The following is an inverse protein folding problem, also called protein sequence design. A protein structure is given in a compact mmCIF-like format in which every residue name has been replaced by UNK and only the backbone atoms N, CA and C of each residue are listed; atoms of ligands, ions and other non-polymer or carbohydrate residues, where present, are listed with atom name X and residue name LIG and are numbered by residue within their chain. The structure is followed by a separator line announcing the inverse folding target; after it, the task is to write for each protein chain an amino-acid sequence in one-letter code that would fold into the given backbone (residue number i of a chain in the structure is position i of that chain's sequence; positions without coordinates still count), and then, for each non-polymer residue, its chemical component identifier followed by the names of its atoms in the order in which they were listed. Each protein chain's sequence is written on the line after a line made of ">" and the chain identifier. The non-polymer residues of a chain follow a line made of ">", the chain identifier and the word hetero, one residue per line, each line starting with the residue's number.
data_IF_797197934437
#
_entry.id   IF_797197934437
#
_cell.length_a   1.000
_cell.length_b   1.000
_cell.length_c   1.000
_cell.angle_alpha   90.00
_cell.angle_beta   90.00
_cell.angle_gamma   90.00
#
_symmetry.space_group_name_H-M   'P 1'
#
loop_
_entity.id
_entity.type
_entity.pdbx_description
1 polymer ?
#
# COMPACT_ATOMS: atom_id res chain seq x y z
N UNK A 1 17.83 -3.53 -18.00
CA UNK A 1 16.57 -2.46 -17.25
C UNK A 1 16.09 -2.99 -16.28
N UNK A 2 16.11 -2.24 -14.79
CA UNK A 2 15.65 -3.15 -13.85
C UNK A 2 14.50 -2.51 -13.82
N UNK A 3 13.05 -3.62 -12.84
CA UNK A 3 12.50 -3.26 -12.64
C UNK A 3 11.81 -1.56 -12.31
N UNK A 4 12.67 -1.44 -11.19
CA UNK A 4 12.84 -0.02 -10.87
C UNK A 4 12.62 1.26 -12.28
N UNK A 5 14.18 1.24 -13.49
CA UNK A 5 13.98 1.91 -14.32
C UNK A 5 12.99 1.69 -15.05
N UNK A 6 11.98 0.86 -15.25
CA UNK A 6 11.16 0.45 -16.01
C UNK A 6 9.32 1.09 -15.54
N UNK A 7 9.66 0.93 -13.98
CA UNK A 7 8.61 1.98 -13.66
C UNK A 7 8.54 3.74 -13.69
N UNK A 8 9.96 3.98 -14.04
CA UNK A 8 10.03 5.38 -13.79
C UNK A 8 10.08 5.34 -14.96
N UNK A 9 10.60 4.88 -16.31
CA UNK A 9 10.16 4.96 -17.83
C UNK A 9 8.96 5.10 -18.26
N UNK A 10 8.00 4.43 -17.45
CA UNK A 10 6.46 4.07 -17.89
C UNK A 10 6.35 2.72 -18.26
N UNK A 11 7.56 1.95 -18.68
CA UNK A 11 7.31 0.44 -19.15
C UNK A 11 6.07 -0.68 -18.44
N UNK A 12 6.36 0.09 -17.13
CA UNK A 12 5.78 -0.99 -16.19
C UNK A 12 5.15 0.10 -15.18
N UNK A 13 3.60 -0.40 -14.76
CA UNK A 13 3.30 0.10 -14.01
C UNK A 13 3.38 -0.06 -12.23
N UNK A 14 2.64 1.18 -11.75
CA UNK A 14 2.29 0.69 -10.11
C UNK A 14 0.63 0.44 -10.17
N UNK A 15 0.61 -0.21 -9.05
CA UNK A 15 -0.93 -0.13 -8.84
C UNK A 15 -0.81 0.39 -7.46
N UNK A 16 -2.35 0.75 -7.27
CA UNK A 16 -2.55 0.80 -5.64
C UNK A 16 -4.29 0.81 -5.47
N UNK A 17 -4.03 -0.50 -4.63
CA UNK A 17 -5.68 -0.92 -3.93
C UNK A 17 -6.17 -0.81 -2.48
N UNK A 18 -7.26 0.35 -2.98
CA UNK A 18 -7.97 0.84 -1.93
C UNK A 18 -7.69 2.16 -1.78
N UNK A 19 -8.22 3.22 -2.31
CA UNK A 19 -8.40 4.65 -2.36
C UNK A 19 -8.68 5.28 -1.24
N UNK A 20 -8.51 4.86 -0.05
CA UNK A 20 -9.03 5.56 1.25
C UNK A 20 -7.75 6.71 1.35
N UNK A 21 -8.44 6.76 3.13
CA UNK A 21 -7.23 8.37 3.50
C UNK A 21 -5.62 8.10 3.57
N UNK A 22 -5.11 6.57 3.40
CA UNK A 22 -4.41 6.44 3.09
C UNK A 22 -4.00 5.59 1.69
N UNK A 23 -4.42 5.46 0.78
CA UNK A 23 -4.14 5.14 -0.45
C UNK A 23 -4.13 6.30 -1.23
N UNK A 24 -4.74 6.74 -1.15
CA UNK A 24 -4.66 8.45 -2.58
C UNK A 24 -3.76 9.06 -1.95
N UNK A 25 -3.42 9.48 -1.31
CA UNK A 25 -2.31 9.88 -0.78
C UNK A 25 -0.91 9.57 -1.40
N UNK A 26 -1.15 8.21 -1.27
CA UNK A 26 0.41 7.70 -1.48
C UNK A 26 0.02 7.49 -3.14
N UNK A 27 -1.23 7.24 -3.65
CA UNK A 27 -1.10 7.27 -5.43
C UNK A 27 -1.11 8.51 -6.16
N UNK A 28 -0.86 9.30 -5.77
CA UNK A 28 -1.19 11.04 -6.30
C UNK A 28 0.31 11.03 -5.65
N UNK A 29 1.10 10.58 -4.81
CA UNK A 29 2.86 10.77 -4.45
C UNK A 29 3.56 10.11 -5.33
N UNK A 30 3.54 8.87 -5.64
CA UNK A 30 4.08 8.27 -7.00
C UNK A 30 3.31 8.53 -8.01
N UNK A 31 2.32 9.22 -8.50
CA UNK A 31 1.73 9.23 -10.17
C UNK A 31 2.42 10.84 -10.25
N UNK A 32 3.18 11.62 -9.67
CA UNK A 32 4.38 12.35 -10.25
C UNK A 32 5.20 11.73 -10.46
N UNK A 33 5.62 10.47 -10.50
CA UNK A 33 7.00 9.55 -11.03
C UNK A 33 6.63 8.57 -11.91
N UNK A 34 5.58 7.91 -11.12
CA UNK A 34 5.68 6.68 -11.97
C UNK A 34 4.21 6.54 -12.48
N UNK A 35 3.78 5.76 -13.44
CA UNK A 35 1.99 5.37 -14.04
C UNK A 35 1.60 4.76 -12.89
N UNK A 36 0.45 5.08 -12.43
CA UNK A 36 -0.35 4.92 -11.41
C UNK A 36 -1.21 4.24 -11.76
N UNK A 37 -2.12 2.60 -11.28
CA UNK A 37 -3.53 2.54 -11.67
C UNK A 37 -4.15 2.12 -10.01
N UNK A 38 -5.00 3.53 -10.06
CA UNK A 38 -5.81 3.29 -8.91
C UNK A 38 -6.81 2.77 -8.78
N UNK A 39 -7.25 1.49 -7.84
CA UNK A 39 -8.34 0.66 -7.98
C UNK A 39 -8.89 0.66 -6.50
N UNK A 40 -10.07 0.96 -6.71
CA UNK A 40 -11.37 0.52 -5.44
C UNK A 40 -12.26 -0.34 -6.09
N UNK A 41 -13.02 -0.97 -4.86
CA UNK A 41 -14.14 -1.44 -4.97
C UNK A 41 -15.33 -0.83 -5.42
N UNK A 42 -15.42 0.27 -4.43
CA UNK A 42 -16.69 1.56 -4.49
C UNK A 42 -16.37 2.23 -6.10
N UNK A 43 -17.43 1.52 -7.06
CA UNK A 43 -17.55 2.43 -8.30
C UNK A 43 -18.00 4.00 -8.18
N UNK A 44 -18.53 4.31 -7.09
CA UNK A 44 -19.03 5.78 -6.66
C UNK A 44 -18.03 6.66 -6.93
N UNK A 45 -17.27 5.88 -5.75
CA UNK A 45 -16.02 6.55 -4.64
C UNK A 45 -14.78 7.01 -6.75
N UNK A 46 -15.09 5.71 -7.18
CA UNK A 46 -14.07 6.01 -8.70
C UNK A 46 -14.47 7.15 -9.67
N UNK A 47 -16.39 6.96 -9.63
CA UNK A 47 -16.71 8.52 -10.56
C UNK A 47 -16.17 9.42 -9.99
N UNK A 48 -16.50 9.32 -8.67
CA UNK A 48 -15.87 11.05 -7.86
C UNK A 48 -14.64 11.44 -8.16
N UNK A 49 -13.59 10.28 -7.93
CA UNK A 49 -13.09 10.61 -8.56
C UNK A 49 -11.93 11.10 -9.41
N UNK A 50 -13.00 10.16 -10.61
CA UNK A 50 -12.87 10.74 -12.42
C UNK A 50 -13.60 12.09 -12.48
N UNK A 51 -14.46 12.87 -11.86
CA UNK A 51 -15.22 13.75 -11.86
C UNK A 51 -14.05 15.31 -11.57
N UNK A 52 -13.23 14.73 -11.05
CA UNK A 52 -12.41 15.24 -9.76
C UNK A 52 -12.31 15.67 -8.30
N UNK A 53 -13.26 15.29 -8.07
CA UNK A 53 -13.97 15.11 -6.54
C UNK A 53 -13.50 14.27 -5.48
N UNK A 54 -12.86 14.70 -4.07
CA UNK A 54 -11.82 13.77 -3.57
C UNK A 54 -12.88 13.56 -2.73
N UNK A 55 -13.45 12.27 -2.28
CA UNK A 55 -14.82 11.90 -1.13
C UNK A 55 -14.19 12.06 0.05
N UNK A 56 -13.19 11.89 -0.13
CA UNK A 56 -11.97 11.51 1.78
C UNK A 56 -11.54 12.62 2.08
N UNK A 57 -11.33 13.81 1.13
CA UNK A 57 -10.77 15.09 1.65
C UNK A 57 -9.41 15.37 2.32
N UNK A 58 -8.77 14.12 2.03
CA UNK A 58 -7.66 14.06 2.43
C UNK A 58 -6.27 14.77 1.33
N UNK A 59 -6.88 14.58 -0.21
CA UNK A 59 -5.43 15.51 -1.26
C UNK A 59 -6.39 16.72 -1.76
N UNK A 60 -7.91 16.89 -1.64
CA UNK A 60 -8.36 17.77 -2.05
C UNK A 60 -8.80 18.05 -3.40
N UNK A 61 -9.85 18.21 -3.89
CA UNK A 61 -10.28 18.38 -5.63
C UNK A 61 -8.92 18.53 -6.54
N UNK A 62 -8.46 20.20 -6.15
CA UNK A 62 -7.46 20.49 -7.19
C UNK A 62 -6.50 19.25 -7.31
N UNK A 63 -5.78 18.99 -6.59
CA UNK A 63 -4.96 17.90 -6.80
C UNK A 63 -5.58 16.39 -7.30
N UNK A 64 -7.32 16.10 -6.99
CA UNK A 64 -7.79 14.60 -7.84
C UNK A 64 -7.68 15.43 -9.29
N UNK A 65 -8.10 16.41 -9.63
CA UNK A 65 -8.07 17.16 -10.94
C UNK A 65 -6.58 16.97 -11.63
N UNK A 66 -5.93 17.07 -11.05
CA UNK A 66 -3.73 17.19 -11.82
C UNK A 66 -3.67 16.09 -11.85
N UNK A 67 -4.06 14.83 -10.73
CA UNK A 67 -3.16 13.75 -11.05
C UNK A 67 -3.32 12.88 -11.78
N UNK A 68 -2.60 12.06 -12.27
CA UNK A 68 -2.14 11.25 -13.47
C UNK A 68 -2.81 9.76 -12.93
N UNK A 69 -3.22 9.92 -12.03
CA UNK A 69 -3.92 8.15 -11.37
C UNK A 69 -4.88 7.96 -12.45
N UNK A 70 -4.46 6.67 -13.05
CA UNK A 70 -5.71 5.79 -13.86
C UNK A 70 -6.60 5.39 -12.58
N UNK A 71 -7.85 6.01 -12.36
CA UNK A 71 -9.02 5.77 -11.51
C UNK A 71 -9.95 4.80 -12.22
N UNK A 72 -9.80 3.36 -11.37
CA UNK A 72 -10.45 2.06 -11.66
C UNK A 72 -11.76 1.15 -10.66
N UNK A 73 -12.46 0.83 -11.32
CA UNK A 73 -13.37 -0.28 -10.11
C UNK A 73 -13.39 -1.92 -11.41
N UNK A 74 -12.57 -1.63 -11.63
CA UNK A 74 -12.12 -3.23 -13.02
C UNK A 74 -10.52 -3.60 -12.17
N UNK A 75 -11.14 -4.73 -11.46
CA UNK A 75 -10.15 -5.25 -11.42
C UNK A 75 -9.00 -6.14 -12.34
N UNK A 76 -9.41 -6.42 -13.79
CA UNK A 76 -8.67 -6.65 -14.88
C UNK A 76 -7.29 -5.63 -14.90
N UNK A 77 -7.85 -4.39 -14.77
CA UNK A 77 -6.43 -3.30 -14.77
C UNK A 77 -5.58 -3.63 -13.84
N UNK A 78 -5.40 -4.09 -13.03
CA UNK A 78 -3.95 -4.38 -11.73
C UNK A 78 -3.22 -5.52 -12.78
N UNK A 79 -3.68 -6.21 -13.64
CA UNK A 79 -2.68 -6.83 -14.66
C UNK A 79 -1.79 -5.96 -15.19
N UNK A 80 -1.79 -4.52 -15.53
CA UNK A 80 -0.93 -3.61 -16.16
C UNK A 80 -0.06 -3.58 -15.42
N UNK A 81 -0.10 -3.91 -14.47
CA UNK A 81 1.19 -3.35 -13.27
C UNK A 81 2.24 -4.46 -12.78
N UNK A 82 3.11 -3.98 -12.33
CA UNK A 82 3.92 -5.28 -11.94
C UNK A 82 4.22 -4.89 -10.13
N UNK A 83 4.64 -3.55 -9.76
CA UNK A 83 4.12 -3.16 -8.41
C UNK A 83 2.74 -2.40 -7.97
N UNK A 84 2.65 -3.67 -6.95
CA UNK A 84 1.00 -3.25 -6.26
C UNK A 84 1.75 -3.06 -4.74
N UNK A 85 0.53 -1.88 -4.49
CA UNK A 85 0.28 -1.68 -3.10
C UNK A 85 -0.66 -1.40 -2.30
N UNK A 86 -1.32 -2.37 -1.65
CA UNK A 86 -2.63 -2.51 -1.08
C UNK A 86 -2.42 -1.36 0.42
N UNK A 87 -3.82 -0.79 0.45
CA UNK A 87 -4.27 0.35 1.31
C UNK A 87 -5.79 0.14 1.34
N UNK A 88 -6.16 -0.99 2.41
CA UNK A 88 -7.26 -1.17 2.28
C UNK A 88 -7.11 -0.91 4.13
N UNK A 89 -8.30 -1.06 4.34
CA UNK A 89 -8.61 -0.83 5.97
C UNK A 89 -8.74 -1.89 6.53
N UNK A 90 -8.56 -1.79 7.88
CA UNK A 90 -8.42 -3.10 9.28
C UNK A 90 -9.67 -2.86 9.85
N UNK A 91 -10.54 -2.74 10.05
CA UNK A 91 -11.76 -2.71 11.43
C UNK A 91 -11.62 -3.62 12.21
N UNK A 92 -12.04 -3.38 12.92
CA UNK A 92 -11.68 -4.12 14.91
C UNK A 92 -13.53 -4.63 14.72
N UNK A 93 -13.39 -5.87 14.85
CA UNK A 93 -14.82 -6.42 15.18
C UNK A 93 -14.77 -6.32 16.72
N UNK A 94 -16.29 -6.70 17.27
CA UNK A 94 -17.28 -6.45 18.51
C UNK A 94 -16.45 -6.90 19.60
N UNK A 95 -15.73 -7.81 19.47
CA UNK A 95 -14.26 -8.37 20.15
C UNK A 95 -13.08 -8.38 20.54
N UNK A 96 -13.00 -6.71 19.71
CA UNK A 96 -11.53 -6.10 19.47
C UNK A 96 -10.53 -7.00 19.04
N UNK A 97 -10.55 -7.70 17.90
CA UNK A 97 -9.81 -8.14 17.34
C UNK A 97 -9.84 -7.87 16.17
N UNK A 98 -8.74 -7.68 15.00
CA UNK A 98 -8.46 -6.69 13.89
C UNK A 98 -9.65 -7.60 12.94
N UNK A 99 -10.22 -7.19 12.14
CA UNK A 99 -11.01 -7.71 10.90
C UNK A 99 -10.19 -7.99 9.57
N UNK A 100 -9.67 -8.91 9.57
CA UNK A 100 -8.76 -8.81 7.98
C UNK A 100 -9.54 -9.59 6.62
N UNK A 101 -10.75 -9.02 6.52
CA UNK A 101 -11.88 -9.44 6.04
C UNK A 101 -11.52 -9.02 4.63
N UNK A 102 -10.57 -7.14 4.53
CA UNK A 102 -10.58 -6.61 3.84
C UNK A 102 -9.04 -6.85 3.20
N UNK A 103 -8.32 -6.90 3.41
CA UNK A 103 -7.11 -7.58 3.13
C UNK A 103 -6.99 -8.58 2.74
N UNK A 104 -7.72 -9.64 3.15
CA UNK A 104 -7.52 -10.91 2.52
C UNK A 104 -8.97 -10.71 0.96
N UNK A 105 -9.77 -10.33 1.20
CA UNK A 105 -10.29 -9.60 -0.11
C UNK A 105 -9.40 -9.29 -1.02
N UNK A 106 -8.70 -8.23 -1.14
CA UNK A 106 -7.76 -7.38 -1.57
C UNK A 106 -6.88 -8.36 -2.25
N UNK A 107 -6.07 -8.99 -1.28
CA UNK A 107 -4.91 -10.39 -1.67
C UNK A 107 -5.89 -11.29 -3.10
N UNK A 108 -7.12 -11.63 -2.34
CA UNK A 108 -7.88 -13.03 -3.33
C UNK A 108 -7.99 -12.08 -4.91
N UNK A 109 -8.16 -10.46 -4.88
CA UNK A 109 -8.46 -9.93 -5.95
C UNK A 109 -7.18 -9.83 -6.77
N UNK A 110 -5.57 -9.16 -5.96
CA UNK A 110 -4.79 -9.31 -6.65
C UNK A 110 -4.08 -10.58 -6.79
N UNK A 111 -4.33 -11.43 -6.24
CA UNK A 111 -3.96 -12.67 -6.65
C UNK A 111 -4.66 -13.62 -8.19
N UNK A 112 -5.77 -13.07 -8.03
CA UNK A 112 -6.23 -13.42 -9.55
C UNK A 112 -6.04 -12.63 -10.85
N UNK A 113 -5.13 -11.51 -10.47
CA UNK A 113 -4.57 -10.59 -11.25
C UNK A 113 -3.50 -10.56 -11.48
N UNK A 114 -2.83 -10.91 -10.47
CA UNK A 114 -1.22 -11.14 -10.89
C UNK A 114 -0.47 -11.78 -11.51
N UNK A 115 0.69 -10.85 -12.23
CA UNK A 115 1.58 -11.28 -13.08
C UNK A 115 2.90 -12.12 -12.82
N UNK A 116 3.60 -12.81 -13.26
CA UNK A 116 4.77 -13.65 -12.82
C UNK A 116 5.85 -12.42 -12.52
N UNK A 117 6.39 -12.22 -11.78
CA UNK A 117 7.14 -11.10 -10.99
C UNK A 117 7.27 -9.91 -10.34
N UNK A 118 5.97 -10.16 -10.31
CA UNK A 118 4.82 -9.15 -9.62
C UNK A 118 5.66 -8.80 -7.79
N UNK A 119 5.68 -7.84 -7.64
CA UNK A 119 5.80 -7.40 -5.89
C UNK A 119 4.72 -6.79 -5.27
N UNK A 120 4.05 -7.17 -4.26
CA UNK A 120 3.22 -6.63 -3.61
C UNK A 120 3.22 -6.67 -2.11
N UNK A 121 2.94 -4.85 -1.97
CA UNK A 121 3.04 -4.41 -0.43
C UNK A 121 2.26 -3.94 0.33
N UNK A 122 2.72 -4.91 1.53
CA UNK A 122 0.87 -3.92 2.10
C UNK A 122 1.33 -3.01 3.10
N UNK A 123 0.17 -1.96 3.35
CA UNK A 123 0.26 -1.01 4.22
C UNK A 123 -0.98 -0.56 5.35
N UNK A 124 -1.64 -1.89 4.87
CA UNK A 124 -2.56 -1.91 5.73
C UNK A 124 -2.45 -2.26 7.44
N UNK A 125 -2.83 -1.77 8.21
CA UNK A 125 -2.32 -2.15 9.71
C UNK A 125 -2.50 -3.35 10.08
N UNK A 126 -1.73 -3.80 10.64
CA UNK A 126 -1.97 -5.82 11.18
C UNK A 126 -0.56 -5.72 12.15
N UNK A 127 -0.93 -7.10 12.86
CA UNK A 127 -0.38 -7.56 13.67
C UNK A 127 1.19 -8.25 12.95
N UNK A 128 2.34 -8.43 13.37
CA UNK A 128 3.20 -9.30 13.15
C UNK A 128 3.11 -10.62 12.74
N UNK A 129 3.00 -11.08 11.41
CA UNK A 129 2.88 -12.40 10.65
C UNK A 129 1.39 -11.84 9.78
N UNK A 130 0.71 -11.04 9.49
CA UNK A 130 -0.40 -11.28 8.89
C UNK A 130 -0.07 -11.52 7.26
N UNK A 131 0.98 -10.62 6.86
CA UNK A 131 1.59 -10.40 5.36
C UNK A 131 1.88 -11.91 5.13
N UNK A 132 2.91 -12.75 6.02
CA UNK A 132 2.95 -13.79 5.71
C UNK A 132 2.23 -15.34 5.71
N UNK A 133 2.11 -15.41 6.42
CA UNK A 133 0.77 -16.18 7.37
C UNK A 133 -0.53 -16.17 7.18
N UNK A 134 -1.05 -15.08 6.49
CA UNK A 134 -2.67 -14.75 5.84
C UNK A 134 -2.77 -14.20 4.65
N UNK A 135 -1.50 -13.43 4.15
CA UNK A 135 -2.21 -12.45 2.98
C UNK A 135 -1.78 -13.62 1.82
N UNK A 136 -0.26 -14.05 2.30
CA UNK A 136 0.55 -14.75 1.04
C UNK A 136 -0.22 -15.84 0.68
N UNK A 137 -0.78 -16.70 1.91
CA UNK A 137 -1.65 -18.17 1.17
C UNK A 137 -2.46 -17.67 0.10
N UNK A 138 -3.29 -16.65 0.67
CA UNK A 138 -4.39 -16.04 -0.54
C UNK A 138 -3.97 -15.73 -1.72
N UNK A 139 -3.10 -15.53 -1.73
CA UNK A 139 -2.57 -15.02 -3.26
C UNK A 139 -1.97 -16.32 -4.00
N UNK A 140 -1.18 -17.06 -3.47
CA UNK A 140 -0.65 -18.09 -3.87
C UNK A 140 -1.72 -19.04 -4.39
N UNK A 141 -2.98 -19.49 -3.05
CA UNK A 141 -3.92 -19.94 -3.59
C UNK A 141 -4.49 -19.49 -5.14
N UNK A 142 -5.13 -18.45 -4.74
CA UNK A 142 -5.98 -17.88 -6.20
C UNK A 142 -5.25 -17.65 -7.08
N UNK A 143 -4.11 -17.52 -7.01
CA UNK A 143 -2.87 -16.95 -8.72
C UNK A 143 -2.28 -18.68 -9.16
N UNK A 144 -2.40 -19.35 -8.16
CA UNK A 144 -1.08 -20.61 -8.69
C UNK A 144 0.12 -20.48 -8.73
N UNK A 145 0.61 -19.29 -8.02
CA UNK A 145 1.97 -18.91 -8.02
C UNK A 145 2.58 -19.12 -6.81
N UNK A 146 4.21 -19.68 -6.91
CA UNK A 146 4.61 -19.77 -5.85
C UNK A 146 5.44 -18.12 -4.89
N UNK A 147 5.11 -18.30 -3.77
CA UNK A 147 5.76 -16.84 -3.23
C UNK A 147 7.59 -17.01 -3.65
N UNK A 148 7.82 -15.91 -3.78
CA UNK A 148 10.16 -15.72 -3.13
C UNK A 148 10.01 -16.46 -4.59
N UNK A 149 8.85 -16.82 -5.54
CA UNK A 149 9.60 -17.65 -6.96
C UNK A 149 9.33 -16.71 -8.00
N UNK A 150 7.46 -16.50 -7.93
CA UNK A 150 6.51 -16.42 -9.21
C UNK A 150 6.29 -15.03 -9.12
N UNK A 151 6.45 -14.58 -7.56
CA UNK A 151 5.64 -13.16 -7.09
C UNK A 151 6.64 -13.21 -6.00
N UNK A 152 6.89 -11.95 -5.23
CA UNK A 152 7.01 -11.03 -3.77
C UNK A 152 6.40 -10.57 -3.11
N UNK A 153 6.87 -10.36 -2.05
CA UNK A 153 5.93 -9.44 -1.08
C UNK A 153 6.88 -8.56 -0.24
N UNK A 154 6.45 -7.24 0.40
CA UNK A 154 6.95 -6.23 1.64
C UNK A 154 5.86 -6.25 2.41
N UNK A 155 5.87 -5.36 2.90
CA UNK A 155 5.15 -4.61 3.93
C UNK A 155 6.11 -3.09 4.42
N UNK A 156 5.27 -2.08 4.69
CA UNK A 156 5.11 -0.53 4.80
C UNK A 156 4.03 -0.23 5.40
N UNK A 157 4.45 0.03 6.77
CA UNK A 157 3.27 0.52 7.59
C UNK A 157 3.20 2.01 7.36
N UNK A 158 1.50 2.22 7.50
CA UNK A 158 1.54 3.73 7.55
C UNK A 158 1.39 4.02 8.42
N UNK A 159 2.36 6.02 8.67
CA UNK A 159 2.14 6.77 9.62
C UNK A 159 1.39 8.15 9.44
N UNK A 160 0.79 8.61 8.42
CA UNK A 160 -0.19 9.64 8.62
C UNK A 160 -1.11 9.01 9.81
N UNK A 161 -1.22 10.60 10.38
CA UNK A 161 -2.83 10.87 11.18
C UNK A 161 -3.68 11.38 9.91
N UNK A 162 -5.01 10.92 9.77
CA UNK A 162 -5.87 11.44 8.93
C UNK A 162 -6.45 13.12 9.66
N UNK A 163 -6.01 13.52 8.18
CA UNK A 163 -6.78 15.01 8.30
C UNK A 163 -5.47 16.17 8.91
N UNK A 164 -4.43 15.62 8.88
CA UNK A 164 -3.21 16.13 9.31
C UNK A 164 -2.50 16.86 7.89
N UNK A 165 -2.71 18.14 7.35
CA UNK A 165 -1.96 18.13 6.07
C UNK A 165 -0.80 18.85 6.50
N UNK A 166 -0.14 19.34 7.39
CA UNK A 166 1.23 19.56 7.89
C UNK A 166 2.37 17.88 7.16
N UNK A 167 1.65 17.03 7.60
CA UNK A 167 2.38 15.52 7.69
C UNK A 167 2.11 14.67 6.97
N UNK A 168 2.51 15.06 5.34
CA UNK A 168 2.03 14.52 4.32
C UNK A 168 2.40 12.98 4.40
N UNK A 169 2.32 12.44 3.38
CA UNK A 169 3.15 11.25 3.26
C UNK A 169 4.75 11.16 2.94
N UNK A 170 4.68 12.23 2.33
CA UNK A 170 6.31 12.70 1.93
C UNK A 170 6.87 12.96 2.96
N UNK A 171 6.58 13.57 4.11
CA UNK A 171 7.45 14.61 5.43
C UNK A 171 7.40 13.45 6.27
N UNK A 172 7.04 12.27 6.21
CA UNK A 172 7.09 11.00 7.40
C UNK A 172 7.92 10.10 6.87
N UNK A 173 9.69 9.85 7.76
CA UNK A 173 10.33 8.65 7.31
C UNK A 173 9.04 7.61 7.40
N UNK A 174 9.40 6.79 6.27
CA UNK A 174 8.86 5.44 6.18
C UNK A 174 9.59 4.22 6.35
N UNK A 175 8.85 3.47 6.87
CA UNK A 175 9.49 1.89 7.31
C UNK A 175 9.27 1.06 6.03
N UNK A 176 10.05 0.30 5.27
CA UNK A 176 10.03 -0.29 4.37
C UNK A 176 10.74 -1.61 4.50
N UNK A 177 10.06 -3.04 3.73
CA UNK A 177 10.44 -4.43 4.17
C UNK A 177 10.20 -4.96 2.88
N UNK A 178 10.42 -6.32 2.94
CA UNK A 178 10.64 -7.19 1.70
C UNK A 178 11.14 -8.69 2.03
N UNK A 179 10.69 -9.47 1.37
CA UNK A 179 10.33 -10.96 1.73
C UNK A 179 11.79 -11.65 0.86
N UNK A 180 12.50 -10.63 0.31
CA UNK A 180 14.35 -11.43 0.43
C UNK A 180 15.16 -9.69 0.69
N UNK A 181 15.92 -10.13 0.82
CA UNK A 181 17.27 -8.66 0.89
C UNK A 181 17.13 -7.99 -0.11
N UNK A 182 16.92 -8.74 -1.38
CA UNK A 182 16.95 -8.00 -2.57
C UNK A 182 15.77 -7.19 -3.11
N UNK A 183 14.44 -8.08 -2.72
CA UNK A 183 12.85 -7.10 -2.81
C UNK A 183 12.99 -6.09 -1.62
N UNK A 184 13.39 -6.36 -0.51
CA UNK A 184 13.67 -5.32 0.43
C UNK A 184 14.26 -4.11 -0.16
N UNK A 185 15.65 -3.92 -0.54
CA UNK A 185 15.98 -3.08 -1.21
C UNK A 185 15.28 -2.28 -2.34
N UNK A 186 14.59 -3.38 -2.92
CA UNK A 186 14.11 -2.80 -4.18
C UNK A 186 12.42 -1.65 -3.63
N UNK A 187 12.10 -2.68 -2.57
CA UNK A 187 10.98 -1.49 -2.17
C UNK A 187 11.41 -0.31 -1.77
N UNK A 188 12.39 -0.54 -0.85
CA UNK A 188 12.88 0.75 -0.53
C UNK A 188 13.32 1.64 -1.36
N UNK A 189 13.93 2.02 -2.47
CA UNK A 189 14.35 2.40 -3.80
C UNK A 189 12.92 3.17 -4.30
N UNK A 190 12.15 2.01 -4.28
CA UNK A 190 10.50 2.42 -4.99
C UNK A 190 9.83 3.56 -4.23
N UNK A 191 9.82 3.42 -2.82
CA UNK A 191 9.50 4.38 -1.65
C UNK A 191 10.49 5.58 -1.36
N UNK A 192 11.68 5.20 -1.79
CA UNK A 192 12.73 6.64 -1.45
C UNK A 192 12.38 7.58 -2.89
N UNK A 193 11.97 7.16 -3.77
CA UNK A 193 11.79 8.10 -4.95
C UNK A 193 10.21 9.50 -4.42
N UNK A 194 9.58 8.82 -3.77
CA UNK A 194 8.60 10.17 -3.19
C UNK A 194 8.46 10.33 -1.53
N UNK A 195 9.08 9.63 -0.73
CA UNK A 195 9.37 9.39 0.25
C UNK A 195 10.54 10.62 0.42
N UNK A 196 10.83 12.46 0.75
CA UNK A 196 11.37 12.96 0.79
C UNK A 196 12.03 13.18 2.59
N UNK A 197 11.61 12.94 3.52
CA UNK A 197 12.13 12.77 5.14
C UNK A 197 12.98 11.47 4.95
N UNK A 198 12.80 10.27 3.76
CA UNK A 198 13.83 9.42 3.54
C UNK A 198 13.41 7.80 4.52
N UNK A 199 13.70 7.03 4.12
CA UNK A 199 13.27 5.57 4.50
C UNK A 199 13.86 4.84 5.41
N UNK A 200 13.56 3.47 6.03
CA UNK A 200 14.27 2.83 6.78
C UNK A 200 14.22 1.71 6.08
N UNK A 201 15.17 0.63 5.94
CA UNK A 201 14.53 -0.28 5.70
C UNK A 201 15.00 -1.60 6.69
N UNK A 202 13.55 -2.20 7.27
CA UNK A 202 13.38 -3.58 8.29
C UNK A 202 14.13 -4.59 7.93
N UNK A 203 14.47 -5.31 8.46
CA UNK A 203 15.43 -6.83 8.24
C UNK A 203 14.45 -7.48 7.87
N UNK A 204 13.13 -7.73 8.50
CA UNK A 204 11.95 -8.55 7.89
C UNK A 204 10.41 -7.80 7.42
N UNK A 205 9.67 -8.55 6.92
CA UNK A 205 8.14 -7.98 6.91
C UNK A 205 7.97 -7.98 8.45
N UNK A 206 8.01 -9.31 9.19
CA UNK A 206 7.75 -9.16 10.72
C UNK A 206 8.04 -8.10 11.63
N UNK A 207 9.30 -7.78 11.30
CA UNK A 207 9.88 -6.90 11.90
C UNK A 207 9.19 -5.34 11.71
N UNK A 208 8.80 -4.89 10.33
CA UNK A 208 7.68 -3.45 9.95
C UNK A 208 6.58 -3.61 9.96
N UNK A 209 6.32 -5.11 10.70
CA UNK A 209 4.69 -5.02 11.28
C UNK A 209 4.74 -4.46 12.27
N UNK A 210 6.04 -5.50 13.11
CA UNK A 210 5.81 -5.45 14.61
C UNK A 210 5.97 -3.67 15.04
N UNK A 211 7.40 -2.94 14.39
CA UNK A 211 7.13 -1.23 14.61
C UNK A 211 5.68 -0.60 14.50
N UNK A 212 4.76 -0.69 13.75
CA UNK A 212 3.86 -0.03 13.89
C UNK A 212 2.45 -0.46 15.03
N UNK A 213 3.15 -1.91 15.47
CA UNK A 213 2.38 -2.12 16.90
C UNK A 213 2.55 -1.41 18.02
N UNK A 214 4.25 -1.46 18.38
CA UNK A 214 4.78 -0.82 18.79
C UNK A 214 5.10 0.86 18.92
N UNK A 215 4.32 1.37 17.91
CA UNK A 215 4.39 2.69 17.98
C UNK A 215 3.38 3.13 18.53
N UNK A 216 2.20 2.92 18.17
CA UNK A 216 0.90 2.85 18.85
C UNK A 216 0.75 2.94 20.36
N UNK A 217 1.13 1.64 20.62
CA UNK A 217 1.12 1.09 22.10
C UNK A 217 1.85 1.85 23.15
N UNK A 218 3.06 2.60 22.29
CA UNK A 218 4.02 2.95 23.52
C UNK A 218 3.40 4.38 22.96
N UNK A 219 2.67 4.82 22.28
CA UNK A 219 2.35 6.15 22.81
C UNK A 219 0.71 6.46 23.20
N UNK A 220 -0.01 5.40 23.07
CA UNK A 220 -1.36 5.27 23.97
C UNK A 220 -0.45 5.04 25.40
N UNK A 221 0.44 4.50 25.99
CA UNK A 221 0.62 3.92 27.16
C UNK A 221 1.13 5.66 27.92
N UNK A 222 2.54 6.35 26.80
CA UNK A 222 2.48 7.33 27.31
C UNK A 222 1.45 8.75 27.39
N UNK A 223 0.72 8.64 26.55
CA UNK A 223 -0.78 9.07 26.80
C UNK A 223 -1.36 9.25 27.75
N UNK A 224 -2.43 8.02 28.31
CA UNK A 224 -2.71 7.30 29.84
C UNK A 224 -1.95 7.56 30.86
N UNK A 225 -0.67 8.00 30.55
CA UNK A 225 0.17 7.67 31.56
C UNK A 225 0.50 9.37 32.27
N UNK A 226 0.12 10.26 31.38
CA UNK A 226 0.18 11.55 31.76
C UNK A 226 -0.87 12.60 31.56
N UNK A 227 -2.10 11.57 31.46
CA UNK A 227 -3.38 11.97 32.20
C UNK A 227 -3.90 11.58 33.43
#
# INVERSE_FOLDING_TARGET
>A
MSLYEKLLSGEEKLSLVGLGYVGMPIAVAFARKIQVVGFDLNAKKIELYKSGVDPTNEVGNDVIKETKVDFTADPSKLKEAKFHIVAVPTPVNPDHTPDLTPVEGASRILGQNLTKGSIVVFESTVYPGVTEDECIPVVEKVSGKKFNKDFFAGYSPERINPGDKQHTVEHIKKVTSGSTPEIGKFVNEVYSSVITAGTHLAPTIKVAEAAKVIENSQRDINIAFVN
#
